data_IF_294968391101
#
_entry.id   IF_294968391101
#
_cell.length_a   1.000
_cell.length_b   1.000
_cell.length_c   1.000
_cell.angle_alpha   90.00
_cell.angle_beta   90.00
_cell.angle_gamma   90.00
#
_symmetry.space_group_name_H-M   'P 1'
#
loop_
_entity.id
_entity.type
_entity.pdbx_description
1 polymer ?
#
# COMPACT_ATOMS: atom_id res chain seq x y z
N UNK A 1 3.56 6.17 16.66
CA UNK A 1 1.96 6.37 16.85
C UNK A 1 2.15 6.88 18.41
N UNK A 2 1.79 5.82 19.46
CA UNK A 2 1.83 5.56 20.61
C UNK A 2 2.50 7.53 21.19
N UNK A 3 3.74 7.03 21.14
CA UNK A 3 4.64 7.89 21.53
C UNK A 3 4.45 9.55 20.91
N UNK A 4 4.00 9.40 19.73
CA UNK A 4 3.63 11.24 18.69
C UNK A 4 2.43 11.13 18.91
N UNK A 5 1.17 10.65 18.76
CA UNK A 5 0.12 10.53 18.48
C UNK A 5 -0.67 11.72 19.21
N UNK A 6 -0.36 12.17 20.32
CA UNK A 6 -1.39 12.87 21.73
C UNK A 6 -0.91 14.48 20.87
N UNK A 7 0.80 14.50 20.41
CA UNK A 7 1.10 15.87 20.03
C UNK A 7 0.83 16.23 19.16
N UNK A 8 0.81 15.23 17.93
CA UNK A 8 -0.44 15.19 16.68
C UNK A 8 -1.54 16.02 17.04
N UNK A 9 -2.30 15.18 17.71
CA UNK A 9 -3.85 15.29 17.82
C UNK A 9 -3.86 17.18 18.36
N UNK A 10 -3.03 17.60 19.30
CA UNK A 10 -2.76 18.49 20.01
C UNK A 10 -2.65 19.90 18.93
N UNK A 11 -2.01 18.98 17.61
CA UNK A 11 -2.05 19.95 16.66
C UNK A 11 -3.01 20.41 15.78
N UNK A 12 -3.98 19.46 16.28
CA UNK A 12 -4.93 19.23 15.38
C UNK A 12 -4.82 18.28 13.95
N UNK A 13 -4.20 17.58 13.95
CA UNK A 13 -4.15 16.42 12.67
C UNK A 13 -4.77 15.29 13.55
N UNK A 14 -5.61 14.71 12.03
CA UNK A 14 -6.27 13.91 12.12
C UNK A 14 -6.10 12.65 12.41
N UNK A 15 -5.78 11.13 13.12
CA UNK A 15 -5.08 10.49 13.03
C UNK A 15 -5.96 9.23 12.63
N UNK A 16 -5.34 8.65 11.52
CA UNK A 16 -5.75 7.12 10.82
C UNK A 16 -4.76 6.18 11.29
N UNK A 17 -5.37 4.95 11.18
CA UNK A 17 -4.39 3.86 11.93
C UNK A 17 -4.61 2.75 11.14
N UNK A 18 -3.92 2.09 10.19
CA UNK A 18 -4.69 0.48 9.04
C UNK A 18 -3.54 -0.42 10.45
N UNK A 19 -4.41 -1.17 11.10
CA UNK A 19 -3.28 -1.91 12.10
C UNK A 19 -3.59 -3.60 12.27
N UNK A 20 -2.55 -3.82 11.26
CA UNK A 20 -2.74 -5.04 10.69
C UNK A 20 -1.98 -6.12 11.66
N UNK A 21 -1.32 -6.02 12.85
CA UNK A 21 -1.23 -6.65 13.89
C UNK A 21 -2.29 -6.85 15.26
N UNK A 22 -2.85 -5.77 15.82
CA UNK A 22 -4.36 -5.28 16.29
C UNK A 22 -5.34 -4.86 15.86
N UNK A 23 -6.32 -5.62 14.67
CA UNK A 23 -7.16 -5.39 13.72
C UNK A 23 -8.21 -4.21 14.53
N UNK A 24 -8.11 -4.74 16.02
CA UNK A 24 -8.86 -3.65 17.03
C UNK A 24 -9.04 -2.82 17.55
N UNK A 25 -8.06 -2.34 16.72
CA UNK A 25 -7.29 -0.91 17.08
C UNK A 25 -6.74 -0.09 15.91
N UNK A 26 -8.06 -0.51 14.77
CA UNK A 26 -7.24 0.01 13.18
C UNK A 26 -8.60 0.82 12.74
N UNK A 27 -8.47 1.60 11.58
CA UNK A 27 -9.97 2.47 11.21
C UNK A 27 -10.29 1.41 10.42
N UNK A 28 -11.27 1.40 9.35
CA UNK A 28 -11.79 0.51 8.20
C UNK A 28 -11.03 0.82 7.16
N UNK A 29 -10.68 -0.24 6.38
CA UNK A 29 -10.11 0.29 5.21
C UNK A 29 -10.79 -0.46 3.91
N UNK A 30 -11.33 0.21 3.05
CA UNK A 30 -12.41 -0.48 1.82
C UNK A 30 -11.49 -0.18 0.91
N UNK A 31 -10.52 -0.71 0.24
CA UNK A 31 -9.88 -0.85 -1.50
C UNK A 31 -11.22 -0.16 -2.45
N UNK A 32 -12.32 -0.82 -2.41
CA UNK A 32 -13.31 -0.99 -3.43
C UNK A 32 -13.75 0.50 -3.27
N UNK A 33 -13.85 1.24 -2.20
CA UNK A 33 -14.16 2.47 -1.89
C UNK A 33 -13.23 3.62 -2.88
N UNK A 34 -11.98 3.28 -3.24
CA UNK A 34 -11.34 4.11 -3.80
C UNK A 34 -10.90 3.81 -5.35
N UNK A 35 -11.50 3.06 -5.59
CA UNK A 35 -11.95 2.55 -7.12
C UNK A 35 -13.08 3.97 -7.86
N UNK A 36 -12.68 4.59 -8.62
CA UNK A 36 -13.17 5.68 -8.99
C UNK A 36 -15.02 5.38 -9.99
N UNK A 37 -15.66 5.48 -9.43
CA UNK A 37 -16.70 5.86 -10.28
C UNK A 37 -17.10 7.24 -10.39
N UNK A 38 -17.19 7.71 -11.47
CA UNK A 38 -17.81 9.23 -11.47
C UNK A 38 -19.00 9.56 -11.18
N UNK A 39 -18.93 10.20 -10.15
CA UNK A 39 -19.65 11.20 -9.83
C UNK A 39 -21.00 11.41 -9.41
N UNK A 40 -21.38 10.16 -9.28
CA UNK A 40 -23.20 9.81 -8.85
C UNK A 40 -22.94 9.58 -7.59
N UNK A 41 -23.73 10.84 -7.11
CA UNK A 41 -23.69 10.53 -5.53
C UNK A 41 -24.76 9.36 -5.12
N UNK A 42 -25.21 8.40 -6.04
CA UNK A 42 -26.69 7.87 -5.56
C UNK A 42 -25.77 6.24 -5.61
N UNK A 43 -24.23 6.28 -5.84
CA UNK A 43 -24.02 4.74 -5.57
C UNK A 43 -23.99 3.80 -7.03
N UNK A 44 -24.67 4.30 -7.66
CA UNK A 44 -25.37 3.19 -8.90
C UNK A 44 -24.43 3.98 -10.20
N UNK A 45 -23.69 3.52 -10.75
CA UNK A 45 -23.40 3.16 -12.27
C UNK A 45 -24.44 4.28 -13.58
N UNK A 46 -23.67 4.93 -14.20
CA UNK A 46 -24.22 5.87 -14.69
C UNK A 46 -23.60 5.74 -16.31
N UNK A 47 -24.16 5.21 -17.42
CA UNK A 47 -23.43 5.98 -19.08
C UNK A 47 -22.80 6.42 -18.93
N UNK A 48 -22.49 7.95 -17.97
CA UNK A 48 -22.15 9.15 -18.78
C UNK A 48 -20.78 9.38 -18.44
N UNK A 49 -20.99 8.18 -16.69
CA UNK A 49 -19.41 7.94 -15.79
C UNK A 49 -19.04 6.84 -15.88
N UNK A 50 -18.72 5.97 -16.13
CA UNK A 50 -17.78 4.72 -16.47
C UNK A 50 -17.15 4.63 -14.84
N UNK A 51 -16.67 2.78 -14.50
CA UNK A 51 -16.10 2.76 -13.58
C UNK A 51 -14.59 2.58 -14.47
N UNK A 52 -13.57 3.35 -13.69
CA UNK A 52 -12.58 3.39 -13.65
C UNK A 52 -11.70 2.19 -13.81
N UNK A 53 -11.44 1.48 -15.10
CA UNK A 53 -10.92 -0.17 -15.37
C UNK A 53 -10.03 0.19 -14.84
N UNK A 54 -9.18 1.13 -14.81
CA UNK A 54 -7.31 1.19 -14.88
C UNK A 54 -7.32 0.80 -13.08
N UNK A 55 -7.92 1.65 -12.54
CA UNK A 55 -8.41 1.43 -11.01
C UNK A 55 -9.00 -0.56 -10.45
N UNK A 56 -9.73 -0.68 -11.10
CA UNK A 56 -10.35 -2.30 -11.41
C UNK A 56 -8.44 -2.76 -11.32
N UNK A 57 -7.93 -2.73 -12.03
CA UNK A 57 -6.69 -3.40 -12.54
C UNK A 57 -6.10 -3.53 -11.51
N UNK A 58 -5.41 -2.36 -11.20
CA UNK A 58 -4.42 -1.67 -10.18
C UNK A 58 -4.90 -2.75 -9.14
N UNK A 59 -6.20 -2.56 -8.24
CA UNK A 59 -6.62 -3.15 -7.29
C UNK A 59 -6.05 -4.95 -7.63
N UNK A 60 -6.44 -5.64 -8.65
CA UNK A 60 -6.30 -6.63 -8.68
C UNK A 60 -4.83 -6.78 -8.82
N UNK A 61 -4.29 -6.72 -9.86
CA UNK A 61 -2.96 -6.61 -10.15
C UNK A 61 -2.15 -6.56 -8.78
N UNK A 62 -2.41 -5.39 -7.86
CA UNK A 62 -1.70 -5.53 -6.30
C UNK A 62 -2.23 -6.99 -5.50
N UNK A 63 -3.35 -7.65 -5.85
CA UNK A 63 -3.88 -8.53 -5.15
C UNK A 63 -2.52 -9.61 -5.29
N UNK A 64 -2.97 -10.39 -6.81
CA UNK A 64 -2.39 -11.24 -7.53
C UNK A 64 -0.85 -11.15 -7.08
N UNK A 65 0.03 -10.33 -7.31
CA UNK A 65 1.41 -10.05 -6.82
C UNK A 65 1.41 -10.08 -5.47
N UNK A 66 0.83 -9.69 -4.45
CA UNK A 66 0.62 -10.09 -2.78
C UNK A 66 0.15 -11.18 -2.72
N UNK A 67 -0.39 -12.46 -3.03
CA UNK A 67 -1.23 -13.57 -3.09
C UNK A 67 -0.78 -14.71 -3.90
N UNK A 68 0.58 -14.97 -4.20
CA UNK A 68 0.80 -15.57 -5.01
C UNK A 68 1.12 -16.87 -3.91
N UNK A 69 0.49 -18.19 -4.39
CA UNK A 69 1.16 -19.10 -3.51
C UNK A 69 2.16 -19.95 -3.43
N UNK A 70 3.30 -20.00 -2.71
CA UNK A 70 4.71 -20.21 -2.61
C UNK A 70 4.29 -22.18 -3.32
N UNK A 71 3.42 -22.59 -3.14
CA UNK A 71 3.08 -23.85 -3.60
C UNK A 71 2.28 -24.48 -4.90
N UNK A 72 2.27 -22.89 -5.74
CA UNK A 72 1.93 -23.18 -7.11
C UNK A 72 3.45 -22.76 -7.50
N UNK A 73 4.46 -22.83 -7.07
CA UNK A 73 5.45 -22.28 -8.11
C UNK A 73 6.22 -23.93 -8.76
N UNK A 74 5.61 -24.37 -8.50
CA UNK A 74 5.90 -26.18 -9.17
C UNK A 74 4.75 -26.59 -10.07
N UNK A 75 3.51 -25.85 -10.63
CA UNK A 75 3.17 -26.22 -11.47
C UNK A 75 4.03 -25.12 -12.86
N UNK A 76 4.22 -25.61 -13.48
CA UNK A 76 5.26 -24.93 -14.55
C UNK A 76 4.68 -23.90 -15.06
N UNK A 77 5.08 -22.88 -15.07
CA UNK A 77 3.97 -21.30 -14.80
C UNK A 77 3.39 -20.86 -16.59
N UNK A 78 2.53 -21.78 -16.45
CA UNK A 78 1.42 -20.74 -17.75
C UNK A 78 0.81 -19.84 -17.05
N UNK A 79 1.35 -18.42 -17.83
CA UNK A 79 0.48 -17.60 -17.90
C UNK A 79 -1.13 -17.25 -18.16
N UNK A 80 -1.36 -18.87 -18.27
CA UNK A 80 -3.00 -18.74 -18.77
C UNK A 80 -3.58 -18.93 -17.36
N UNK A 81 -3.14 -19.49 -16.67
CA UNK A 81 -4.17 -19.43 -15.56
C UNK A 81 -4.35 -18.35 -14.36
N UNK A 82 -3.23 -17.77 -14.42
CA UNK A 82 -3.15 -16.14 -13.89
C UNK A 82 -3.88 -15.02 -14.87
N UNK A 83 -4.05 -15.24 -16.12
CA UNK A 83 -4.50 -14.69 -16.83
C UNK A 83 -6.33 -14.76 -16.98
N UNK A 84 -6.91 -16.12 -16.75
CA UNK A 84 -7.93 -16.39 -16.35
C UNK A 84 -8.48 -16.24 -15.24
N UNK A 85 -7.76 -16.01 -13.94
CA UNK A 85 -8.26 -15.92 -12.78
C UNK A 85 -8.04 -14.39 -13.00
N UNK A 86 -7.12 -13.55 -13.24
CA UNK A 86 -7.39 -12.15 -13.08
C UNK A 86 -8.93 -11.77 -14.42
N UNK A 87 -8.93 -12.36 -15.59
CA UNK A 87 -10.23 -12.06 -16.01
C UNK A 87 -11.30 -12.32 -15.00
N UNK A 88 -11.55 -13.57 -14.34
CA UNK A 88 -12.44 -14.08 -13.43
C UNK A 88 -13.18 -12.69 -12.62
N UNK A 89 -11.55 -12.67 -11.50
CA UNK A 89 -11.87 -11.52 -10.50
C UNK A 89 -12.60 -10.07 -11.19
N UNK A 90 -11.69 -9.72 -11.97
CA UNK A 90 -12.24 -8.36 -12.82
C UNK A 90 -13.72 -8.37 -12.76
N UNK A 91 -14.40 -9.05 -13.40
CA UNK A 91 -15.81 -9.74 -13.78
C UNK A 91 -16.62 -9.26 -12.72
N UNK A 92 -16.58 -10.19 -11.67
CA UNK A 92 -17.03 -10.64 -9.87
C UNK A 92 -17.05 -8.73 -9.70
N UNK A 93 -15.65 -8.21 -9.81
CA UNK A 93 -15.36 -6.95 -8.98
C UNK A 93 -16.54 -6.01 -10.02
N UNK A 94 -16.16 -5.71 -11.22
CA UNK A 94 -17.52 -5.07 -12.20
C UNK A 94 -18.54 -5.16 -11.97
N UNK A 95 -19.13 -6.52 -11.07
CA UNK A 95 -20.35 -6.69 -11.45
C UNK A 95 -21.14 -6.06 -9.47
N UNK A 96 -19.87 -6.71 -8.91
CA UNK A 96 -19.95 -6.01 -7.43
C UNK A 96 -19.79 -4.06 -7.22
N UNK A 97 -19.51 -3.82 -8.31
CA UNK A 97 -19.33 -1.90 -8.39
C UNK A 97 -20.40 -1.68 -8.67
N UNK A 98 -21.00 -2.07 -9.77
CA UNK A 98 -22.11 -2.15 -10.78
C UNK A 98 -23.56 -2.30 -10.50
N UNK A 99 -23.60 -3.92 -9.86
CA UNK A 99 -25.17 -3.88 -8.78
C UNK A 99 -25.46 -3.69 -7.62
N UNK A 100 -24.50 -3.27 -6.62
CA UNK A 100 -24.61 -3.06 -5.25
C UNK A 100 -24.15 -1.48 -4.85
N UNK A 101 -25.09 -1.33 -4.02
CA UNK A 101 -24.71 0.31 -3.39
C UNK A 101 -23.63 0.42 -3.13
N UNK A 102 -22.82 1.10 -2.44
CA UNK A 102 -21.77 1.93 -1.69
C UNK A 102 -21.32 1.33 -0.23
N UNK A 103 -22.33 0.86 0.26
CA UNK A 103 -22.26 0.21 1.33
C UNK A 103 -22.30 -1.53 1.47
N UNK A 104 -22.49 -1.86 0.20
CA UNK A 104 -21.93 -3.63 0.17
C UNK A 104 -21.11 -3.88 -1.13
N UNK A 105 -20.56 -2.76 -1.52
CA UNK A 105 -19.58 -2.77 -2.27
C UNK A 105 -18.06 -3.00 -1.66
N UNK A 106 -17.93 -4.35 -1.23
CA UNK A 106 -17.04 -4.62 -0.57
C UNK A 106 -16.29 -5.93 -0.50
N UNK A 107 -15.54 -6.90 -0.50
CA UNK A 107 -14.81 -8.19 -0.49
C UNK A 107 -15.66 -9.22 -0.04
N UNK A 108 -16.36 -8.85 1.01
CA UNK A 108 -17.72 -10.32 1.37
C UNK A 108 -18.52 -10.28 0.16
N UNK A 109 -18.94 -9.15 0.06
CA UNK A 109 -19.99 -9.28 -1.82
C UNK A 109 -19.38 -9.73 -2.90
N UNK A 110 -17.77 -9.92 -2.85
CA UNK A 110 -17.26 -10.69 -3.93
C UNK A 110 -16.95 -12.23 -3.51
N UNK A 111 -16.71 -12.12 -2.28
CA UNK A 111 -16.92 -13.29 -2.15
C UNK A 111 -18.01 -14.28 -2.07
N UNK A 112 -19.24 -13.62 -2.29
CA UNK A 112 -20.65 -14.08 -2.24
C UNK A 112 -20.75 -14.52 -3.45
N UNK A 113 -20.25 -13.53 -4.40
CA UNK A 113 -20.06 -13.87 -6.02
C UNK A 113 -20.01 -15.16 -6.19
N UNK A 114 -18.41 -15.15 -6.08
CA UNK A 114 -17.49 -16.31 -6.18
C UNK A 114 -18.52 -18.19 -5.45
N UNK A 115 -19.47 -17.70 -4.50
CA UNK A 115 -20.12 -18.97 -4.05
C UNK A 115 -21.05 -19.26 -4.66
N UNK A 116 -21.45 -18.32 -5.79
CA UNK A 116 -22.76 -18.47 -6.84
C UNK A 116 -22.12 -19.09 -8.17
N UNK A 117 -20.91 -18.91 -8.06
CA UNK A 117 -20.60 -19.91 -9.21
C UNK A 117 -20.41 -21.17 -9.18
N UNK A 118 -20.95 -21.92 -8.59
CA UNK A 118 -21.42 -23.18 -8.16
C UNK A 118 -22.16 -24.08 -9.05
N UNK A 119 -22.17 -24.42 -10.56
CA UNK A 119 -23.09 -24.69 -11.41
C UNK A 119 -24.31 -25.71 -10.53
N UNK A 120 -24.92 -26.26 -10.72
CA UNK A 120 -26.71 -26.72 -10.47
C UNK A 120 -26.19 -28.14 -11.60
N UNK A 121 -27.60 -28.92 -11.01
CA UNK A 121 -27.63 -29.66 -11.80
C UNK A 121 -27.92 -29.96 -13.21
N UNK A 122 -28.02 -28.37 -13.89
CA UNK A 122 -28.02 -28.41 -15.24
C UNK A 122 -27.00 -27.77 -15.99
N UNK A 123 -26.02 -27.76 -15.06
CA UNK A 123 -24.46 -27.09 -15.46
C UNK A 123 -24.07 -25.75 -15.46
N UNK A 124 -25.47 -25.09 -15.03
CA UNK A 124 -25.64 -23.53 -14.68
C UNK A 124 -25.45 -22.60 -13.20
N UNK A 125 -24.66 -22.01 -13.34
CA UNK A 125 -24.23 -21.41 -12.18
C UNK A 125 -25.25 -20.45 -11.62
N UNK A 126 -25.86 -20.10 -10.89
CA UNK A 126 -26.32 -18.57 -9.97
C UNK A 126 -25.91 -17.60 -10.82
N UNK A 127 -24.51 -17.55 -10.79
CA UNK A 127 -23.10 -16.51 -11.13
C UNK A 127 -23.25 -16.54 -12.91
N UNK A 128 -23.83 -17.76 -13.58
CA UNK A 128 -24.50 -17.79 -14.77
C UNK A 128 -25.24 -16.77 -15.28
N UNK A 129 -26.57 -17.10 -14.52
CA UNK A 129 -27.68 -16.20 -14.52
C UNK A 129 -27.51 -14.48 -13.98
N UNK A 130 -27.07 -14.17 -13.50
CA UNK A 130 -26.50 -12.89 -12.94
C UNK A 130 -26.01 -11.97 -14.35
N UNK A 131 -24.90 -13.02 -14.96
CA UNK A 131 -24.57 -12.33 -15.82
C UNK A 131 -24.88 -12.21 -17.05
N UNK A 132 -26.31 -13.48 -17.43
CA UNK A 132 -27.22 -13.16 -18.46
C UNK A 132 -27.80 -12.38 -18.41
N UNK A 133 -28.23 -12.03 -17.20
CA UNK A 133 -29.57 -11.30 -17.07
C UNK A 133 -28.75 -9.95 -17.55
N UNK A 134 -27.58 -9.94 -16.54
CA UNK A 134 -26.75 -8.22 -16.88
C UNK A 134 -26.41 -7.68 -18.51
N UNK A 135 -26.04 -9.22 -19.30
CA UNK A 135 -25.84 -9.35 -20.81
C UNK A 135 -27.03 -8.70 -21.80
N UNK A 136 -28.06 -9.30 -21.14
CA UNK A 136 -29.58 -8.07 -21.80
C UNK A 136 -29.66 -7.35 -21.90
N UNK A 137 -29.43 -6.49 -20.73
CA UNK A 137 -29.59 -5.14 -20.33
C UNK A 137 -28.44 -4.06 -20.87
N UNK A 138 -27.16 -4.97 -20.84
CA UNK A 138 -25.69 -4.25 -21.37
C UNK A 138 -24.85 -5.40 -21.56
N UNK A 139 -25.20 -5.27 -23.41
CA UNK A 139 -24.64 -6.64 -23.52
C UNK A 139 -22.55 -5.77 -23.80
N UNK A 140 -22.55 -4.89 -24.13
CA UNK A 140 -21.22 -4.19 -24.43
C UNK A 140 -20.68 -3.64 -22.45
N UNK A 141 -21.27 -4.14 -21.85
CA UNK A 141 -20.43 -3.67 -20.08
C UNK A 141 -19.31 -4.76 -20.13
N UNK A 142 -18.03 -3.63 -19.66
CA UNK A 142 -16.76 -4.49 -19.26
C UNK A 142 -16.77 -6.29 -18.46
N UNK A 143 -17.91 -5.79 -17.58
CA UNK A 143 -17.52 -6.85 -16.71
C UNK A 143 -18.33 -7.99 -17.43
N UNK A 144 -19.71 -8.07 -17.93
CA UNK A 144 -20.38 -8.84 -18.83
C UNK A 144 -18.98 -9.34 -19.81
N UNK A 145 -18.57 -8.62 -20.90
CA UNK A 145 -17.25 -9.17 -21.60
C UNK A 145 -16.22 -10.26 -20.74
N UNK A 146 -15.57 -9.26 -19.59
CA UNK A 146 -15.19 -10.33 -18.61
C UNK A 146 -15.85 -11.83 -18.81
N UNK A 147 -16.84 -11.88 -18.03
CA UNK A 147 -17.18 -12.94 -17.77
C UNK A 147 -17.64 -13.58 -18.78
N UNK A 148 -17.93 -13.51 -20.52
CA UNK A 148 -17.63 -14.18 -21.21
C UNK A 148 -16.29 -14.86 -21.86
N UNK A 149 -15.59 -13.93 -21.36
CA UNK A 149 -14.03 -14.45 -21.83
C UNK A 149 -13.66 -15.08 -20.55
N UNK A 150 -14.08 -15.26 -19.47
CA UNK A 150 -13.82 -16.36 -18.37
C UNK A 150 -13.94 -17.52 -18.74
N UNK A 151 -15.74 -17.64 -19.35
CA UNK A 151 -16.46 -19.08 -19.76
C UNK A 151 -15.69 -19.64 -21.01
N UNK A 152 -15.66 -18.76 -21.81
CA UNK A 152 -14.26 -19.47 -23.35
C UNK A 152 -12.64 -19.89 -22.71
N UNK A 153 -12.52 -19.03 -21.66
CA UNK A 153 -10.89 -19.75 -21.09
C UNK A 153 -11.34 -20.57 -20.15
N UNK A 154 -12.55 -20.82 -19.61
CA UNK A 154 -12.69 -21.86 -18.69
C UNK A 154 -13.66 -23.02 -19.38
N UNK A 155 -13.55 -23.48 -20.84
CA UNK A 155 -14.80 -24.30 -21.61
C UNK A 155 -14.69 -25.54 -20.79
N UNK A 156 -13.49 -26.24 -19.81
CA UNK A 156 -13.95 -27.37 -19.36
C UNK A 156 -14.35 -27.16 -17.97
N UNK A 157 -15.24 -28.05 -17.48
CA UNK A 157 -15.85 -28.09 -16.23
C UNK A 157 -15.01 -28.17 -15.29
N UNK A 158 -13.73 -28.93 -15.28
CA UNK A 158 -12.80 -29.08 -14.57
C UNK A 158 -11.85 -27.88 -14.48
N UNK A 159 -10.84 -27.19 -15.71
CA UNK A 159 -10.59 -25.88 -15.55
C UNK A 159 -11.67 -24.69 -15.02
N UNK A 160 -13.20 -24.63 -14.78
CA UNK A 160 -13.50 -23.68 -14.29
C UNK A 160 -13.23 -24.01 -12.79
N UNK A 161 -13.71 -25.08 -12.18
CA UNK A 161 -13.30 -25.32 -10.90
C UNK A 161 -12.29 -25.02 -10.41
N UNK A 162 -10.89 -25.17 -11.03
CA UNK A 162 -9.51 -24.89 -11.03
C UNK A 162 -9.53 -23.77 -10.73
N UNK A 163 -9.93 -22.57 -11.60
CA UNK A 163 -9.78 -21.03 -11.75
C UNK A 163 -10.57 -20.26 -10.42
N UNK A 164 -12.03 -21.08 -10.30
CA UNK A 164 -12.79 -20.89 -8.89
C UNK A 164 -12.14 -21.28 -7.92
N UNK A 165 -11.07 -22.25 -7.56
CA UNK A 165 -10.90 -22.64 -6.56
C UNK A 165 -10.03 -21.50 -5.69
N UNK A 166 -8.90 -21.34 -6.88
CA UNK A 166 -7.44 -20.69 -7.17
C UNK A 166 -7.97 -19.07 -6.54
N UNK A 167 -8.97 -18.58 -7.26
CA UNK A 167 -9.71 -17.37 -6.70
C UNK A 167 -10.14 -17.20 -5.26
N UNK A 168 -10.84 -18.58 -4.96
CA UNK A 168 -11.30 -18.59 -4.07
C UNK A 168 -10.02 -18.29 -2.60
N UNK A 169 -9.06 -19.23 -2.90
CA UNK A 169 -8.27 -19.38 -2.37
C UNK A 169 -7.46 -18.13 -1.60
N UNK A 170 -7.11 -17.14 -2.94
CA UNK A 170 -6.95 -16.25 -2.69
C UNK A 170 -7.22 -14.94 -2.05
N UNK A 171 -8.67 -15.12 -2.28
CA UNK A 171 -8.88 -13.45 -1.60
C UNK A 171 -9.68 -14.67 0.15
N UNK A 172 -9.25 -15.60 0.64
CA UNK A 172 -9.98 -17.07 1.49
C UNK A 172 -9.40 -15.69 3.43
N UNK A 173 -8.76 -14.80 3.07
CA UNK A 173 -7.83 -13.90 4.38
C UNK A 173 -8.97 -13.14 4.30
N UNK A 174 -9.92 -12.56 3.49
CA UNK A 174 -11.12 -11.54 3.45
C UNK A 174 -12.15 -12.33 4.55
N UNK A 175 -12.45 -13.64 4.25
CA UNK A 175 -13.32 -14.70 5.26
C UNK A 175 -12.86 -14.28 6.73
N UNK A 176 -11.69 -13.78 7.51
CA UNK A 176 -11.68 -13.86 8.73
C UNK A 176 -12.73 -12.69 9.44
N UNK A 177 -13.21 -12.70 10.10
CA UNK A 177 -13.91 -12.13 10.70
C UNK A 177 -13.29 -10.48 10.85
N UNK A 178 -12.46 -10.62 11.53
CA UNK A 178 -11.17 -9.25 11.98
C UNK A 178 -11.12 -8.43 10.59
N UNK A 179 -10.29 -9.41 9.51
CA UNK A 179 -10.48 -8.87 8.52
C UNK A 179 -11.47 -8.16 7.31
N UNK A 180 -13.03 -8.82 7.16
CA UNK A 180 -13.87 -8.99 6.52
C UNK A 180 -14.41 -7.16 7.51
N UNK A 181 -14.67 -7.23 8.49
CA UNK A 181 -14.92 -5.68 10.12
C UNK A 181 -14.04 -4.75 9.21
N UNK A 182 -12.77 -5.01 9.05
CA UNK A 182 -11.61 -3.97 8.89
C UNK A 182 -12.22 -3.60 7.07
N UNK A 183 -12.14 -4.06 6.05
CA UNK A 183 -12.52 -3.93 4.80
C UNK A 183 -13.91 -3.93 4.25
N UNK A 184 -14.46 -3.78 5.35
CA UNK A 184 -16.36 -3.82 5.31
C UNK A 184 -16.75 -2.37 4.87
N UNK A 185 -16.58 -1.28 5.25
CA UNK A 185 -16.39 0.00 4.85
C UNK A 185 -14.66 0.99 5.03
N UNK A 186 -15.09 2.30 5.00
CA UNK A 186 -14.03 3.19 4.61
C UNK A 186 -14.23 4.33 5.91
N UNK A 187 -12.87 4.40 6.45
CA UNK A 187 -12.54 5.64 7.62
C UNK A 187 -11.70 6.25 7.71
N UNK A 188 -10.75 5.66 5.91
CA UNK A 188 -9.86 5.97 5.89
C UNK A 188 -9.03 7.18 5.58
N UNK A 189 -10.51 7.71 4.49
CA UNK A 189 -10.01 8.80 4.44
C UNK A 189 -9.06 9.71 3.49
N UNK A 190 -8.40 8.79 2.72
CA UNK A 190 -6.67 8.69 2.00
C UNK A 190 -7.11 9.97 0.85
N UNK A 191 -8.48 10.59 0.29
CA UNK A 191 -8.67 11.27 -0.16
C UNK A 191 -8.69 12.73 0.48
N UNK A 192 -8.12 13.01 1.09
CA UNK A 192 -7.55 14.08 2.71
C UNK A 192 -6.00 14.55 2.37
N UNK A 193 -5.32 13.10 1.94
CA UNK A 193 -3.82 13.74 1.85
C UNK A 193 -3.47 14.41 0.90
N UNK A 194 -2.66 15.34 1.26
CA UNK A 194 -1.75 16.84 0.62
C UNK A 194 -2.98 17.94 0.28
N UNK A 195 -4.39 17.31 0.32
CA UNK A 195 -5.14 18.89 0.50
C UNK A 195 -4.50 20.03 1.67
N UNK A 196 -5.00 20.77 1.18
CA UNK A 196 -5.07 21.89 2.19
C UNK A 196 -5.14 21.87 3.55
N UNK A 197 -4.29 22.58 4.51
CA UNK A 197 -4.70 21.97 5.85
C UNK A 197 -5.73 22.79 6.75
N UNK A 198 -5.79 24.42 5.90
CA UNK A 198 -7.07 25.02 6.43
C UNK A 198 -8.26 24.64 5.78
N UNK A 199 -9.41 24.39 6.85
CA UNK A 199 -11.11 24.48 6.01
C UNK A 199 -11.56 25.12 5.65
N UNK A 200 -10.63 26.46 5.52
CA UNK A 200 -11.58 27.79 5.05
C UNK A 200 -10.27 28.43 3.48
N UNK A 201 -9.78 27.20 3.25
CA UNK A 201 -8.93 27.40 2.19
C UNK A 201 -9.93 27.65 0.75
N UNK A 202 -9.38 28.80 0.16
CA UNK A 202 -10.56 28.93 -1.08
C UNK A 202 -10.58 28.00 -2.10
N UNK A 203 -9.15 26.68 -2.23
CA UNK A 203 -8.72 25.79 -2.99
C UNK A 203 -9.89 24.74 -2.69
N UNK A 204 -9.73 24.29 -0.92
CA UNK A 204 -10.66 23.39 -0.70
C UNK A 204 -11.93 23.67 -1.18
N UNK A 205 -12.53 24.63 -0.77
CA UNK A 205 -13.93 25.20 -0.68
C UNK A 205 -14.26 25.03 -2.73
N UNK A 206 -13.19 25.50 -3.23
CA UNK A 206 -13.69 25.24 -4.87
C UNK A 206 -13.66 23.88 -4.70
N UNK A 207 -12.27 22.77 -4.79
CA UNK A 207 -12.57 21.25 -4.79
C UNK A 207 -14.35 20.93 -3.94
N UNK A 208 -14.93 21.32 -2.85
CA UNK A 208 -15.60 20.61 -2.52
C UNK A 208 -17.06 21.34 -3.30
N UNK A 209 -16.93 22.58 -4.05
CA UNK A 209 -17.95 23.39 -4.66
C UNK A 209 -18.39 21.93 -6.13
N UNK A 210 -17.11 21.77 -6.34
CA UNK A 210 -17.13 20.86 -7.70
C UNK A 210 -17.26 18.94 -7.38
N UNK A 211 -16.99 19.33 -6.25
CA UNK A 211 -17.33 17.64 -5.68
C UNK A 211 -18.60 17.30 -5.14
N UNK A 212 -19.14 16.26 -5.52
CA UNK A 212 -20.27 15.75 -4.36
C UNK A 212 -20.29 15.23 -3.12
N UNK A 213 -19.12 14.64 -2.70
CA UNK A 213 -18.70 14.22 -1.60
C UNK A 213 -17.21 14.77 -0.80
N UNK A 214 -17.77 16.27 0.18
CA UNK A 214 -16.99 16.85 0.82
C UNK A 214 -15.84 16.27 0.79
N UNK A 215 -14.20 17.09 0.62
CA UNK A 215 -13.09 16.67 1.21
C UNK A 215 -12.47 17.06 2.70
N UNK A 216 -12.22 16.35 3.26
CA UNK A 216 -11.85 17.04 4.59
C UNK A 216 -10.32 17.65 4.45
N UNK A 217 -10.19 18.66 5.28
CA UNK A 217 -8.78 19.51 4.93
C UNK A 217 -7.43 17.99 4.86
N UNK A 218 -6.09 18.64 4.91
CA UNK A 218 -5.14 17.78 4.55
C UNK A 218 -4.46 17.62 6.15
N UNK A 219 -4.50 18.04 7.11
CA UNK A 219 -4.04 17.98 8.34
C UNK A 219 -4.46 16.09 9.23
N UNK A 220 -3.80 15.61 8.45
CA UNK A 220 -4.06 13.92 8.57
C UNK A 220 -2.64 13.55 8.73
N UNK A 221 -2.50 11.75 9.49
CA UNK A 221 -1.49 11.80 9.70
C UNK A 221 -1.66 9.48 9.76
N UNK A 222 -1.28 9.36 8.92
CA UNK A 222 -1.80 8.18 8.68
C UNK A 222 -0.45 6.88 9.51
N UNK A 223 -0.78 5.99 9.92
CA UNK A 223 0.00 4.96 10.65
C UNK A 223 -0.61 3.59 10.10
N UNK A 224 0.52 3.03 9.66
CA UNK A 224 0.52 1.40 8.84
C UNK A 224 1.09 0.70 9.83
N UNK A 225 0.49 -0.41 10.42
CA UNK A 225 1.31 -0.84 11.64
C UNK A 225 0.96 -2.33 11.27
N UNK A 226 2.31 -3.42 10.74
CA UNK A 226 2.62 -4.43 10.16
C UNK A 226 2.88 -5.33 11.34
N UNK A 227 2.95 -6.95 11.15
CA UNK A 227 3.39 -7.57 12.34
C UNK A 227 4.49 -8.22 11.95
N UNK A 228 5.94 -7.74 12.38
CA UNK A 228 7.06 -8.53 12.10
C UNK A 228 6.89 -9.78 12.19
N UNK A 229 6.33 -10.68 12.97
CA UNK A 229 6.50 -12.19 12.82
C UNK A 229 5.35 -12.74 12.15
N UNK A 230 4.51 -11.91 11.60
CA UNK A 230 3.42 -12.61 10.74
C UNK A 230 3.45 -11.56 9.12
N UNK A 231 3.80 -12.00 8.22
CA UNK A 231 3.81 -11.07 6.81
C UNK A 231 1.71 -11.50 6.00
N UNK A 232 1.25 -12.43 6.82
CA UNK A 232 -0.02 -12.72 5.74
C UNK A 232 -0.95 -11.80 5.58
N UNK A 233 -0.76 -10.73 6.25
CA UNK A 233 -1.68 -9.62 5.81
C UNK A 233 -1.29 -8.11 5.39
N UNK A 234 0.17 -8.37 4.97
CA UNK A 234 0.65 -7.56 4.72
C UNK A 234 0.61 -7.14 2.85
N UNK A 235 -0.24 -7.86 2.58
CA UNK A 235 -0.74 -7.40 0.79
C UNK A 235 -1.81 -6.29 1.38
N UNK A 236 -2.74 -6.38 2.33
CA UNK A 236 -3.36 -4.96 2.72
C UNK A 236 -2.42 -3.63 3.12
N UNK A 237 -1.60 -3.73 3.00
CA UNK A 237 -0.80 -2.50 3.51
C UNK A 237 -0.01 -2.14 1.97
N UNK A 238 0.34 -3.64 0.77
CA UNK A 238 0.76 -2.76 -0.63
C UNK A 238 -0.03 -2.28 -1.01
N UNK A 239 -1.57 -2.80 -1.04
CA UNK A 239 -2.70 -2.17 -1.55
C UNK A 239 -3.05 -0.73 -1.14
N UNK A 240 -2.93 -0.37 -0.10
CA UNK A 240 -2.93 1.04 0.75
C UNK A 240 -2.29 2.10 0.06
N UNK A 241 -0.81 1.52 0.16
CA UNK A 241 0.37 1.79 -0.32
C UNK A 241 0.01 2.63 -2.10
N UNK A 242 -0.21 1.18 -3.15
CA UNK A 242 -0.96 1.63 -4.49
C UNK A 242 -1.49 2.25 -4.47
N UNK A 243 -2.69 2.35 -3.92
CA UNK A 243 -4.00 3.52 -4.06
C UNK A 243 -3.65 4.51 -3.00
N UNK A 244 -3.18 5.36 -2.19
CA UNK A 244 -2.82 6.20 -1.64
C UNK A 244 -1.31 6.86 -2.67
N UNK A 245 -0.70 6.52 -3.59
CA UNK A 245 -0.13 6.97 -4.77
C UNK A 245 -1.04 7.25 -5.67
N UNK A 246 -1.48 6.43 -6.10
CA UNK A 246 -3.18 6.98 -7.06
C UNK A 246 -3.57 8.09 -6.49
N UNK A 247 -4.41 8.43 -5.55
CA UNK A 247 -4.85 9.55 -4.65
C UNK A 247 -4.29 10.74 -4.82
N UNK A 248 -2.36 10.46 -4.46
CA UNK A 248 -1.34 11.69 -4.15
C UNK A 248 -1.49 12.31 -5.85
N UNK A 249 -1.53 11.59 -6.27
CA UNK A 249 -1.59 12.04 -8.30
C UNK A 249 -2.97 12.58 -8.56
N UNK A 250 -3.56 12.01 -7.97
CA UNK A 250 -5.39 12.99 -8.13
C UNK A 250 -5.17 14.41 -7.54
N UNK A 251 -4.94 14.12 -6.15
CA UNK A 251 -5.07 15.35 -5.25
C UNK A 251 -4.30 16.45 -5.90
N UNK A 252 -3.26 15.79 -6.24
CA UNK A 252 -1.92 16.81 -7.00
C UNK A 252 -2.86 17.74 -8.55
N UNK A 253 -3.49 16.92 -9.33
CA UNK A 253 -3.98 17.52 -10.57
C UNK A 253 -5.10 18.34 -9.77
N UNK A 254 -6.01 17.90 -8.86
CA UNK A 254 -7.27 18.94 -8.17
C UNK A 254 -6.17 20.28 -7.81
N UNK A 255 -5.43 20.23 -7.35
CA UNK A 255 -4.42 21.19 -6.29
C UNK A 255 -3.32 22.01 -7.77
N UNK A 256 -3.74 21.34 -8.76
CA UNK A 256 -3.01 22.61 -9.88
C UNK A 256 -1.54 22.01 -10.57
N UNK A 257 -1.23 20.78 -10.10
CA UNK A 257 -0.43 19.82 -10.60
C UNK A 257 0.63 19.63 -9.75
N UNK A 258 0.56 20.04 -8.12
CA UNK A 258 1.16 19.49 -6.99
C UNK A 258 0.47 19.62 -6.11
N UNK A 259 0.27 18.62 -5.09
CA UNK A 259 -0.26 19.00 -3.56
C UNK A 259 -0.08 20.12 -2.67
N UNK A 260 -1.25 20.29 -2.49
CA UNK A 260 -0.89 21.91 -1.53
C UNK A 260 -0.34 22.03 -0.68
N UNK A 261 -0.43 20.50 0.47
CA UNK A 261 0.23 20.59 1.70
C UNK A 261 1.44 19.50 1.16
N UNK A 262 2.51 19.39 1.70
CA UNK A 262 3.76 18.75 1.42
C UNK A 262 3.52 17.32 2.26
N UNK A 263 3.56 16.06 1.58
CA UNK A 263 3.69 14.86 2.16
C UNK A 263 4.74 14.21 2.69
N UNK A 264 5.15 14.16 3.96
CA UNK A 264 5.91 12.79 4.02
C UNK A 264 5.64 11.42 3.99
N UNK A 265 6.07 10.26 3.78
CA UNK A 265 6.21 9.14 3.74
C UNK A 265 7.82 8.30 4.45
N UNK A 266 7.44 7.40 5.23
CA UNK A 266 8.48 7.15 6.26
C UNK A 266 7.86 5.67 6.19
N UNK A 267 8.73 4.27 5.33
CA UNK A 267 8.75 3.32 5.55
C UNK A 267 9.33 2.36 6.30
N UNK A 268 9.29 2.45 7.75
CA UNK A 268 10.40 2.13 8.37
C UNK A 268 11.19 0.73 8.45
N UNK A 269 10.68 -0.38 8.10
CA UNK A 269 10.70 -1.40 7.83
C UNK A 269 10.02 -2.19 6.13
N UNK A 270 10.30 -0.71 5.01
CA UNK A 270 9.80 -1.42 4.05
C UNK A 270 9.62 -2.81 3.18
N UNK A 271 11.05 -3.57 3.45
CA UNK A 271 11.35 -4.49 3.04
C UNK A 271 10.27 -6.01 3.14
N UNK A 272 9.60 -5.57 4.50
CA UNK A 272 8.34 -6.46 5.31
C UNK A 272 6.89 -6.41 4.39
N UNK A 273 6.90 -5.14 3.68
CA UNK A 273 5.67 -5.15 3.15
C UNK A 273 5.46 -5.85 2.03
N UNK A 274 4.25 -6.19 1.45
CA UNK A 274 4.21 -6.78 0.31
C UNK A 274 4.77 -5.75 -0.89
N UNK A 275 4.71 -6.44 -2.07
CA UNK A 275 4.86 -5.72 -3.05
C UNK A 275 4.19 -4.37 -3.74
N UNK A 276 4.90 -3.63 -3.60
CA UNK A 276 3.91 -2.66 -4.14
C UNK A 276 4.50 -2.39 -5.63
N UNK A 277 3.64 -2.75 -6.63
CA UNK A 277 3.45 -2.46 -8.36
C UNK A 277 4.13 -0.94 -8.65
N UNK A 278 4.88 -0.97 -9.93
CA UNK A 278 5.25 0.26 -10.12
C UNK A 278 5.93 0.56 -9.33
N UNK A 279 6.58 0.91 -8.20
CA UNK A 279 6.98 1.23 -7.49
C UNK A 279 8.05 2.19 -7.30
N UNK A 280 9.47 1.89 -8.04
CA UNK A 280 10.16 2.71 -9.09
C UNK A 280 9.83 3.76 -9.75
N UNK A 281 9.02 3.54 -10.54
CA UNK A 281 8.14 4.63 -11.88
C UNK A 281 7.40 5.63 -10.48
N UNK A 282 6.55 5.32 -9.38
CA UNK A 282 5.95 5.93 -8.39
C UNK A 282 7.05 7.12 -7.35
N UNK A 283 7.84 6.22 -7.42
CA UNK A 283 9.48 6.89 -6.80
C UNK A 283 9.83 8.48 -7.13
N UNK A 284 10.00 8.11 -8.85
CA UNK A 284 10.50 9.05 -9.37
C UNK A 284 9.73 9.84 -9.84
N UNK A 285 8.19 9.79 -10.07
CA UNK A 285 7.15 10.45 -10.42
C UNK A 285 6.58 11.75 -9.14
N UNK A 286 6.46 10.72 -8.03
CA UNK A 286 5.95 11.79 -6.42
C UNK A 286 6.93 12.54 -6.19
N UNK A 287 8.28 12.78 -6.54
CA UNK A 287 9.11 14.16 -6.32
C UNK A 287 8.45 14.65 -6.63
N UNK A 288 7.94 14.99 -7.92
CA UNK A 288 7.33 16.08 -8.97
C UNK A 288 6.16 16.64 -7.96
N UNK A 289 5.02 16.13 -7.26
CA UNK A 289 4.24 16.26 -6.75
C UNK A 289 4.48 17.00 -5.38
N UNK A 290 5.37 17.43 -4.77
CA UNK A 290 5.67 17.47 -3.33
C UNK A 290 6.09 16.56 -2.03
N UNK A 291 6.08 15.32 -2.82
CA UNK A 291 5.86 14.03 -1.77
C UNK A 291 7.42 13.49 -1.71
N UNK A 292 7.86 13.62 -0.53
CA UNK A 292 8.61 12.90 0.28
C UNK A 292 8.99 11.71 0.49
N UNK A 293 9.50 10.40 0.11
CA UNK A 293 9.89 9.38 0.80
C UNK A 293 11.32 9.07 0.85
N UNK A 294 10.93 8.33 2.67
CA UNK A 294 12.20 7.49 3.63
C UNK A 294 11.70 6.42 3.48
N UNK A 295 12.67 5.51 2.56
CA UNK A 295 12.52 4.25 2.77
C UNK A 295 13.51 3.79 3.77
N UNK A 296 13.38 2.80 4.94
CA UNK A 296 14.43 1.84 5.83
C UNK A 296 14.59 0.54 5.20
N UNK A 297 15.75 0.10 5.66
CA UNK A 297 15.91 -1.03 5.37
C UNK A 297 17.60 -1.59 6.20
N UNK A 298 17.36 -2.63 6.46
CA UNK A 298 18.19 -3.06 6.81
C UNK A 298 19.39 -3.77 6.21
N UNK A 299 19.34 -4.40 4.52
CA UNK A 299 20.42 -4.44 3.97
C UNK A 299 20.20 -4.28 2.46
N UNK A 300 20.74 -3.95 1.44
CA UNK A 300 20.95 -4.15 -0.30
C UNK A 300 19.92 -5.30 0.04
N UNK A 301 20.44 -6.69 -0.11
CA UNK A 301 20.10 -7.75 -0.48
C UNK A 301 18.80 -7.83 -0.12
N UNK A 302 17.95 -7.10 0.77
CA UNK A 302 16.17 -7.13 1.25
C UNK A 302 15.69 -6.80 -0.45
N UNK A 303 16.32 -5.38 -0.86
CA UNK A 303 15.93 -4.65 -1.68
C UNK A 303 16.01 -5.66 -3.56
N UNK A 304 17.00 -5.81 -3.03
CA UNK A 304 17.40 -6.54 -4.19
C UNK A 304 16.70 -8.10 -4.68
N UNK A 305 16.78 -8.88 -3.29
CA UNK A 305 15.06 -9.96 -3.43
C UNK A 305 13.86 -9.32 -3.38
N UNK A 306 13.52 -8.16 -3.59
CA UNK A 306 12.11 -7.46 -3.73
C UNK A 306 12.11 -7.32 -5.27
N UNK A 307 13.04 -6.28 -5.88
CA UNK A 307 13.03 -5.89 -6.78
C UNK A 307 13.79 -6.42 -8.14
N UNK A 308 14.54 -6.95 -7.74
CA UNK A 308 15.46 -8.22 -8.33
C UNK A 308 16.57 -7.31 -9.38
N UNK A 309 15.45 -6.88 -10.87
CA UNK A 309 16.48 -6.24 -11.78
C UNK A 309 16.14 -4.58 -11.69
N UNK A 310 15.45 -3.70 -11.04
CA UNK A 310 15.19 -3.02 -10.62
C UNK A 310 15.50 -1.99 -9.40
N UNK A 311 16.26 -2.89 -8.83
CA UNK A 311 16.63 -2.51 -7.53
C UNK A 311 17.84 -1.09 -7.36
N UNK A 312 18.64 -1.36 -8.28
CA UNK A 312 19.73 -0.03 -8.16
C UNK A 312 18.81 1.31 -8.78
N UNK A 313 17.46 1.28 -9.67
CA UNK A 313 16.71 2.26 -9.91
C UNK A 313 15.99 3.01 -8.32
N UNK A 314 15.43 1.98 -7.59
CA UNK A 314 15.14 2.66 -6.36
C UNK A 314 16.18 3.63 -5.35
N UNK A 315 17.87 3.13 -5.40
CA UNK A 315 18.52 4.01 -5.16
C UNK A 315 18.47 5.31 -6.03
N UNK A 316 18.78 5.17 -7.09
CA UNK A 316 19.61 6.64 -8.24
C UNK A 316 18.18 7.46 -7.55
N UNK A 317 16.70 6.96 -7.40
CA UNK A 317 15.86 8.12 -7.06
C UNK A 317 15.94 8.59 -5.86
N UNK A 318 16.96 8.15 -4.89
CA UNK A 318 17.01 8.70 -3.55
C UNK A 318 18.02 9.84 -3.42
N UNK A 319 17.91 10.89 -3.31
CA UNK A 319 19.11 12.27 -2.95
C UNK A 319 19.81 11.88 -2.10
N UNK A 320 19.60 11.08 -0.88
CA UNK A 320 20.32 10.90 0.00
C UNK A 320 20.39 9.50 0.52
N UNK A 321 21.47 9.21 1.22
CA UNK A 321 21.93 7.97 1.44
C UNK A 321 22.20 8.07 2.71
N UNK A 322 21.62 7.68 4.01
CA UNK A 322 21.90 7.39 5.50
C UNK A 322 22.28 6.40 5.56
N UNK A 323 23.72 5.84 6.08
CA UNK A 323 24.44 4.35 6.52
C UNK A 323 24.33 4.79 8.03
N UNK A 324 24.00 4.21 8.87
CA UNK A 324 23.79 4.28 10.57
C UNK A 324 24.93 2.42 11.17
N UNK A 325 25.57 2.01 10.15
CA UNK A 325 26.34 0.83 10.82
C UNK A 325 25.68 -0.63 10.07
N UNK A 326 26.21 -1.60 10.34
CA UNK A 326 26.01 -3.01 9.61
C UNK A 326 27.08 -3.53 9.35
N UNK A 327 27.07 -5.16 9.16
CA UNK A 327 27.92 -6.00 8.50
C UNK A 327 27.65 -6.56 7.09
N UNK A 328 26.16 -6.49 6.74
CA UNK A 328 26.05 -6.60 5.35
C UNK A 328 27.02 -5.99 4.17
N UNK A 329 28.04 -7.49 3.70
CA UNK A 329 29.17 -7.27 2.52
C UNK A 329 28.74 -6.01 1.47
N UNK A 330 27.59 -7.17 1.20
CA UNK A 330 26.82 -5.97 -0.02
C UNK A 330 26.73 -4.54 -0.23
N UNK A 331 26.25 -4.15 1.64
CA UNK A 331 26.07 -2.60 1.69
C UNK A 331 26.88 -2.32 1.90
N UNK A 332 28.00 -2.62 2.52
CA UNK A 332 29.79 -2.09 2.60
C UNK A 332 30.08 -2.06 1.03
N UNK A 333 30.38 -2.62 0.42
CA UNK A 333 30.45 -2.80 -0.86
C UNK A 333 30.24 -1.42 -1.92
N UNK A 334 28.88 -1.29 -1.15
CA UNK A 334 28.23 -0.48 -2.38
C UNK A 334 28.61 0.95 -1.86
N UNK A 335 28.50 1.03 -0.39
CA UNK A 335 29.12 2.48 0.26
C UNK A 335 30.44 2.79 -0.50
N UNK A 336 31.37 1.89 -0.32
CA UNK A 336 32.79 2.06 -0.95
C UNK A 336 33.08 2.37 -2.30
N UNK A 337 31.80 1.92 -2.86
CA UNK A 337 31.87 2.40 -4.61
C UNK A 337 31.57 4.09 -4.60
N UNK A 338 30.34 4.27 -3.59
CA UNK A 338 29.52 5.53 -3.73
C UNK A 338 30.73 6.64 -3.07
N UNK A 339 31.53 6.38 -2.22
CA UNK A 339 32.55 7.14 -1.28
C UNK A 339 33.89 7.45 -2.23
N UNK A 340 33.92 6.51 -3.52
CA UNK A 340 35.00 6.55 -4.41
C UNK A 340 36.25 6.81 -3.40
N UNK A 341 37.39 7.08 -4.55
CA UNK A 341 39.24 7.06 -3.59
C UNK A 341 39.24 8.44 -3.54
N UNK A 342 40.25 8.64 -2.90
CA UNK A 342 41.06 9.88 -2.21
C UNK A 342 42.99 9.23 -2.63
N UNK A 343 43.42 9.99 -4.05
CA UNK A 343 45.00 10.23 -4.22
C UNK A 343 45.36 10.64 -2.28
N UNK A 344 46.37 9.68 -2.17
CA UNK A 344 47.36 9.73 -1.02
C UNK A 344 48.98 9.92 -1.67
N UNK A 345 49.43 10.99 -1.13
CA UNK A 345 50.98 10.93 -1.27
C UNK A 345 52.13 10.26 -0.13
N UNK A 346 52.35 9.05 -0.38
CA UNK A 346 53.71 8.10 -0.02
C UNK A 346 54.48 8.44 0.11
N UNK A 347 55.18 8.98 1.10
CA UNK A 347 56.89 9.07 1.24
C UNK A 347 57.74 7.82 1.66
N UNK A 348 58.09 7.47 0.88
CA UNK A 348 59.45 6.22 0.99
C UNK A 348 60.54 6.56 0.67
N UNK A 349 61.18 6.47 1.98
CA UNK A 349 62.95 6.55 2.26
C UNK A 349 63.58 5.27 1.86
N UNK A 350 64.56 5.24 1.70
CA UNK A 350 65.56 4.24 1.46
C UNK A 350 66.55 4.69 1.74
N UNK A 351 67.10 3.51 3.09
CA UNK A 351 68.68 4.49 3.39
C UNK A 351 69.95 3.25 3.31
N UNK A 352 70.83 3.10 2.45
CA UNK A 352 71.80 1.92 2.19
C UNK A 352 73.30 2.43 3.21
N UNK A 353 73.79 1.79 3.45
CA UNK A 353 74.77 2.30 4.84
C UNK A 353 75.58 0.77 4.19
N UNK A 354 76.39 1.82 3.58
CA UNK A 354 77.56 1.68 2.43
C UNK A 354 78.62 2.59 2.86
N UNK A 355 79.91 2.48 2.56
CA UNK A 355 80.85 3.48 2.92
C UNK A 355 80.84 4.74 1.99
N UNK A 356 79.62 4.78 1.07
CA UNK A 356 79.50 5.62 0.40
C UNK A 356 77.75 5.31 0.58
N UNK A 357 77.14 6.20 1.43
CA UNK A 357 75.66 5.80 1.73
C UNK A 357 74.86 6.79 0.88
N UNK A 358 73.77 6.42 0.25
CA UNK A 358 72.94 7.19 -0.27
C UNK A 358 71.49 7.20 0.18
N UNK A 359 70.93 8.17 0.28
CA UNK A 359 69.38 8.13 0.80
C UNK A 359 68.58 8.36 -0.42
N UNK A 360 67.55 7.95 -0.74
CA UNK A 360 66.50 8.06 -1.98
C UNK A 360 65.33 8.35 -0.97
N UNK A 361 64.64 8.80 -1.49
CA UNK A 361 63.18 9.49 -1.21
C UNK A 361 62.30 9.60 -2.56
N UNK A 362 61.22 8.64 -2.48
CA UNK A 362 60.62 8.68 -3.53
C UNK A 362 58.54 8.75 -2.94
N UNK A 363 58.16 9.47 -3.85
CA UNK A 363 56.65 10.08 -3.76
C UNK A 363 56.43 8.73 -4.52
N UNK A 364 55.30 7.86 -3.79
CA UNK A 364 54.68 7.40 -4.57
C UNK A 364 53.03 8.15 -4.75
N UNK A 365 52.16 7.99 -5.50
CA UNK A 365 50.83 8.58 -5.74
C UNK A 365 50.13 7.02 -5.62
N UNK A 366 49.11 6.74 -4.63
CA UNK A 366 48.74 5.78 -4.04
C UNK A 366 47.05 6.63 -4.43
N UNK A 367 45.97 5.62 -5.11
CA UNK A 367 44.72 6.06 -5.22
C UNK A 367 44.29 4.83 -3.38
N UNK A 368 43.75 5.57 -2.66
CA UNK A 368 43.30 4.84 -1.03
C UNK A 368 41.33 5.38 -1.26
N UNK A 369 40.76 3.81 -1.18
CA UNK A 369 39.59 4.13 -1.08
C UNK A 369 39.21 5.46 0.20
N UNK A 370 38.14 5.93 -0.19
CA UNK A 370 37.76 7.43 1.11
C UNK A 370 37.42 6.40 2.77
N UNK A 371 36.70 5.52 2.71
CA UNK A 371 36.83 4.69 3.67
C UNK A 371 36.59 2.70 3.04
N UNK A 372 37.45 2.08 3.82
CA UNK A 372 37.50 0.90 3.68
C UNK A 372 36.11 0.18 4.12
N UNK A 373 36.05 -1.21 3.28
CA UNK A 373 35.03 -2.22 4.09
C UNK A 373 35.20 -2.69 5.34
N UNK A 374 36.37 -2.52 6.26
CA UNK A 374 36.84 -2.76 7.22
C UNK A 374 36.66 -1.34 8.04
N UNK A 375 36.86 -0.26 7.98
CA UNK A 375 36.72 0.54 8.71
C UNK A 375 35.48 0.81 8.45
N UNK A 376 34.54 0.56 7.82
CA UNK A 376 32.92 0.90 7.79
C UNK A 376 32.52 -0.09 8.30
N UNK A 377 32.49 -1.05 8.51
CA UNK A 377 32.01 -2.05 9.72
C UNK A 377 32.66 -1.98 11.17
N UNK A 378 33.55 -1.46 11.23
CA UNK A 378 33.95 -1.32 12.50
C UNK A 378 33.76 0.33 13.13
N UNK A 379 33.06 0.69 12.22
CA UNK A 379 32.17 2.53 12.68
C UNK A 379 31.52 2.35 13.90
N UNK A 380 31.82 3.17 14.88
CA UNK A 380 31.73 3.24 16.26
C UNK A 380 29.55 3.41 16.08
N UNK A 381 28.72 2.82 17.07
CA UNK A 381 28.05 3.06 17.33
C UNK A 381 27.44 4.40 17.64
N UNK A 382 26.24 4.77 16.91
CA UNK A 382 25.91 6.16 17.30
C UNK A 382 26.59 7.45 16.22
N UNK A 383 27.52 6.67 15.14
CA UNK A 383 28.06 7.47 14.09
C UNK A 383 27.78 7.22 12.75
N UNK A 384 27.31 8.13 11.62
CA UNK A 384 26.96 7.85 10.32
C UNK A 384 27.63 8.50 9.74
N UNK A 385 27.25 7.76 8.15
CA UNK A 385 27.78 8.16 6.79
C UNK A 385 26.60 8.66 5.97
N UNK A 386 26.56 10.14 5.69
CA UNK A 386 25.70 10.73 5.03
C UNK A 386 25.84 10.96 3.70
N UNK A 387 25.50 9.94 2.45
CA UNK A 387 25.83 10.89 1.40
C UNK A 387 24.66 11.46 0.65
N UNK A 388 24.86 12.90 -0.15
CA UNK A 388 23.69 13.54 -0.65
C UNK A 388 24.71 13.60 -1.87
N UNK A 389 23.20 12.97 -3.22
CA UNK A 389 23.82 13.38 -4.48
C UNK A 389 24.09 15.00 -4.65
N UNK A 390 25.13 15.17 -5.60
CA UNK A 390 25.53 16.34 -5.84
C UNK A 390 26.39 17.36 -5.01
N UNK A 391 26.29 16.81 -3.98
CA UNK A 391 27.52 17.46 -2.57
C UNK A 391 28.39 16.42 -2.10
N UNK A 392 27.78 15.11 -1.58
CA UNK A 392 29.28 14.26 -0.94
C UNK A 392 29.21 13.32 -0.17
N UNK A 393 30.02 13.37 0.34
CA UNK A 393 29.38 12.22 1.55
C UNK A 393 30.57 12.97 3.00
N UNK A 394 29.59 12.78 3.84
CA UNK A 394 29.70 13.47 5.52
C UNK A 394 29.93 11.82 6.30
N UNK A 395 30.76 11.61 7.46
CA UNK A 395 30.86 11.31 8.58
C UNK A 395 30.60 11.96 9.65
N UNK A 396 29.59 11.71 10.44
CA UNK A 396 28.55 12.49 11.72
C UNK A 396 28.21 11.70 13.16
N UNK A 397 28.03 12.16 14.04
CA UNK A 397 27.40 11.46 14.96
C UNK A 397 25.71 11.66 14.43
N UNK A 398 25.35 10.66 14.77
CA UNK A 398 23.62 10.56 14.89
C UNK A 398 23.01 11.53 15.78
N UNK A 399 22.07 12.05 15.05
CA UNK A 399 21.65 13.36 16.17
C UNK A 399 20.82 12.52 17.64
N UNK A 400 21.06 12.97 18.45
CA UNK A 400 20.15 12.62 19.34
C UNK A 400 18.77 13.48 20.09
N UNK A 401 17.68 12.19 19.82
CA UNK A 401 16.37 12.81 19.72
C UNK A 401 16.14 13.74 21.15
N UNK A 402 16.59 12.94 22.13
CA UNK A 402 16.55 13.93 23.32
C UNK A 402 17.35 15.70 23.33
N UNK A 403 17.58 16.02 22.62
CA UNK A 403 18.29 17.32 22.52
C UNK A 403 17.42 17.84 21.43
N UNK A 404 16.25 17.41 20.84
CA UNK A 404 15.35 18.00 19.47
C UNK A 404 14.18 18.96 20.62
N UNK A 405 14.13 20.25 19.76
CA UNK A 405 13.21 21.00 20.78
C UNK A 405 11.74 20.63 21.25
N UNK A 406 11.44 19.71 20.07
CA UNK A 406 9.68 19.08 20.42
C UNK A 406 10.32 17.77 21.17
N UNK A 407 11.08 17.19 21.48
CA UNK A 407 11.24 15.93 22.76
C UNK A 407 10.56 15.86 23.76
N UNK A 408 9.77 17.02 24.07
CA UNK A 408 9.64 17.21 25.69
C UNK A 408 8.03 16.61 25.06
N UNK A 409 7.22 17.10 23.92
CA UNK A 409 6.17 16.80 23.67
C UNK A 409 5.61 15.33 23.40
N UNK A 410 6.64 14.13 22.97
CA UNK A 410 6.69 12.98 22.84
C UNK A 410 6.20 12.27 24.48
N UNK A 411 5.51 11.00 24.48
CA UNK A 411 5.09 10.54 25.39
C UNK A 411 6.79 9.43 26.07
N UNK A 412 7.32 9.55 27.22
CA UNK A 412 8.37 8.70 27.75
C UNK A 412 7.64 8.13 28.55
N UNK A 413 8.12 6.54 28.67
CA UNK A 413 7.46 5.78 29.84
C UNK A 413 8.27 5.68 31.08
N UNK A 414 9.01 6.41 31.45
CA UNK A 414 9.42 6.54 32.55
C UNK A 414 8.89 8.14 33.19
N UNK A 415 8.58 9.12 32.26
CA UNK A 415 8.12 9.91 32.51
C UNK A 415 6.11 9.78 33.53
N UNK A 416 6.10 9.16 34.97
CA UNK A 416 4.51 9.33 34.82
C UNK A 416 3.38 9.52 34.12
N UNK A 417 3.68 10.54 33.38
CA UNK A 417 2.40 11.73 32.68
C UNK A 417 2.00 10.48 31.60
N UNK A 418 0.91 9.89 31.89
CA UNK A 418 -0.07 8.84 31.19
C UNK A 418 -0.99 9.44 30.29
N UNK A 419 -1.57 10.65 30.60
CA UNK A 419 -2.02 11.92 29.89
C UNK A 419 -1.48 12.44 28.09
N UNK A 420 -0.25 11.66 28.24
CA UNK A 420 0.53 11.93 26.58
C UNK A 420 0.62 10.85 25.86
N UNK A 421 0.01 9.51 26.65
CA UNK A 421 0.20 8.28 25.52
C UNK A 421 -1.38 8.24 24.54
N UNK A 422 -0.96 7.90 23.99
CA UNK A 422 -1.98 7.97 22.20
C UNK A 422 -2.20 6.70 22.28
N UNK A 423 -3.84 6.38 22.46
CA UNK A 423 -4.54 5.37 23.10
C UNK A 423 -5.92 5.17 21.71
N UNK A 424 -5.60 5.04 20.40
CA UNK A 424 -5.84 5.04 19.07
C UNK A 424 -7.59 4.26 19.71
N UNK A 425 -7.46 2.94 20.02
CA UNK A 425 -8.83 2.11 20.35
C UNK A 425 -9.31 2.93 21.29
N UNK A 426 -8.95 3.69 22.35
CA UNK A 426 -9.94 4.84 22.88
C UNK A 426 -10.81 5.86 22.44
N UNK A 427 -9.59 6.18 20.99
CA UNK A 427 -10.42 7.15 20.04
C UNK A 427 -11.44 6.84 19.14
N UNK A 428 -11.29 5.63 18.96
CA UNK A 428 -12.26 4.85 18.02
C UNK A 428 -13.63 4.12 19.21
N UNK A 429 -13.38 3.81 19.97
CA UNK A 429 -14.56 4.08 21.10
C UNK A 429 -15.64 5.23 22.05
N UNK A 430 -14.66 6.13 22.05
CA UNK A 430 -15.06 7.52 22.80
C UNK A 430 -14.95 8.74 21.79
N UNK A 431 -14.18 8.52 20.56
CA UNK A 431 -13.81 9.57 20.14
C UNK A 431 -15.50 10.07 18.61
N UNK A 432 -14.96 11.37 18.12
CA UNK A 432 -15.81 11.84 17.15
C UNK A 432 -16.29 10.36 16.21
N UNK A 433 -15.93 9.21 15.70
CA UNK A 433 -16.10 8.48 15.16
C UNK A 433 -16.53 7.10 15.84
N UNK A 434 -16.73 7.40 17.76
CA UNK A 434 -17.24 6.45 18.41
C UNK A 434 -18.54 5.72 17.77
N UNK A 435 -19.50 6.25 17.35
CA UNK A 435 -20.95 5.77 17.03
C UNK A 435 -20.46 4.83 16.44
N UNK A 436 -19.97 5.26 14.84
CA UNK A 436 -19.85 3.93 13.76
C UNK A 436 -19.15 2.65 14.19
N UNK A 437 -18.51 2.69 15.26
CA UNK A 437 -17.70 1.37 15.87
C UNK A 437 -18.56 0.98 17.15
N UNK A 438 -19.49 1.39 17.18
CA UNK A 438 -20.63 1.17 18.39
C UNK A 438 -21.21 -0.08 17.36
N UNK A 439 -21.82 0.35 16.40
CA UNK A 439 -22.61 -0.14 15.33
C UNK A 439 -21.49 -1.51 14.93
N UNK A 440 -20.05 -1.80 14.40
CA UNK A 440 -19.34 -2.90 14.12
C UNK A 440 -19.31 -3.67 15.62
N UNK A 441 -18.83 -3.12 17.34
CA UNK A 441 -18.49 -4.35 17.78
C UNK A 441 -19.64 -4.84 18.26
N UNK A 442 -20.91 -4.62 18.33
CA UNK A 442 -22.05 -4.45 18.71
C UNK A 442 -22.89 -5.96 17.87
N UNK A 443 -22.04 -5.84 16.81
CA UNK A 443 -22.62 -7.44 16.48
C UNK A 443 -23.57 -6.94 15.70
N UNK A 444 -24.50 -5.54 15.44
CA UNK A 444 -25.07 -4.96 14.28
C UNK A 444 -24.36 -4.65 13.59
N UNK A 445 -23.32 -5.66 13.15
CA UNK A 445 -22.49 -5.95 11.42
C UNK A 445 -24.21 -5.65 10.84
N UNK A 446 -24.46 -4.63 9.99
CA UNK A 446 -25.00 -4.62 9.15
C UNK A 446 -24.70 -5.81 7.78
N UNK A 447 -24.23 -7.24 8.29
CA UNK A 447 -24.84 -8.67 7.89
C UNK A 447 -26.56 -8.47 8.34
N UNK A 448 -27.07 -7.94 7.40
CA UNK A 448 -28.63 -8.10 6.52
C UNK A 448 -28.52 -9.65 6.61
N UNK A 449 -29.02 -10.21 8.03
CA UNK A 449 -29.14 -11.67 7.39
C UNK A 449 -29.63 -11.53 6.11
N UNK A 450 -28.62 -12.55 4.68
CA UNK A 450 -29.21 -12.28 3.46
C UNK A 450 -29.84 -13.49 4.00
N UNK A 451 -31.36 -13.58 3.98
CA UNK A 451 -32.36 -14.55 4.75
C UNK A 451 -31.98 -15.37 3.24
N UNK A 452 -31.40 -16.56 3.62
CA UNK A 452 -31.04 -17.67 2.46
C UNK A 452 -32.29 -17.69 1.85
N UNK A 453 -31.72 -16.94 0.44
CA UNK A 453 -32.95 -16.80 -0.47
C UNK A 453 -33.70 -17.97 -0.64
N UNK A 454 -35.03 -18.14 -0.01
CA UNK A 454 -35.79 -19.44 -0.12
C UNK A 454 -35.23 -19.75 -1.84
N UNK A 455 -34.45 -21.12 -1.97
CA UNK A 455 -34.31 -20.97 -3.39
C UNK A 455 -35.70 -21.79 -3.92
N UNK A 456 -36.03 -20.84 -4.42
CA UNK A 456 -37.60 -21.05 -4.98
C UNK A 456 -36.64 -21.17 -6.43
N UNK A 457 -36.68 -22.44 -7.15
CA UNK A 457 -36.60 -22.94 -8.58
C UNK A 457 -37.38 -21.20 -9.39
N UNK A 458 -36.74 -19.83 -9.30
CA UNK A 458 -36.74 -19.10 -10.28
C UNK A 458 -37.35 -19.30 -11.59
N UNK A 459 -38.62 -19.08 -11.73
CA UNK A 459 -39.24 -19.33 -13.09
C UNK A 459 -39.01 -18.62 -13.96
N UNK A 460 -38.86 -18.64 -15.46
CA UNK A 460 -37.97 -17.79 -16.12
C UNK A 460 -38.86 -16.00 -16.18
N UNK A 461 -40.60 -16.45 -15.66
CA UNK A 461 -41.23 -15.13 -15.47
C UNK A 461 -41.09 -14.12 -14.68
N UNK A 462 -39.97 -14.89 -13.33
CA UNK A 462 -39.54 -14.38 -12.28
C UNK A 462 -38.55 -13.00 -12.09
N UNK A 463 -37.94 -13.49 -13.02
CA UNK A 463 -36.40 -12.62 -13.44
C UNK A 463 -36.81 -11.11 -13.79
N UNK A 464 -38.01 -10.62 -14.24
CA UNK A 464 -38.13 -9.52 -14.56
C UNK A 464 -39.11 -8.42 -13.50
N UNK A 465 -38.70 -8.93 -11.99
CA UNK A 465 -39.63 -8.48 -10.93
C UNK A 465 -38.18 -8.00 -10.33
N UNK A 466 -36.80 -8.96 -10.66
CA UNK A 466 -35.80 -8.48 -9.82
C UNK A 466 -34.63 -7.59 -9.95
N UNK A 467 -35.44 -6.27 -9.97
CA UNK A 467 -35.14 -5.08 -9.78
C UNK A 467 -34.80 -5.27 -8.20
N UNK A 468 -33.49 -5.65 -7.96
CA UNK A 468 -32.73 -5.47 -6.63
C UNK A 468 -32.89 -4.21 -5.95
N UNK A 469 -33.95 -3.39 -5.64
CA UNK A 469 -34.59 -2.87 -5.05
C UNK A 469 -34.20 -3.57 -3.09
N UNK A 470 -32.97 -2.36 -2.98
CA UNK A 470 -32.39 -2.91 -1.52
C UNK A 470 -33.19 -3.68 -0.75
N UNK A 471 -32.91 -5.25 -0.14
CA UNK A 471 -33.12 -5.91 1.17
C UNK A 471 -32.21 -6.47 1.32
#
# INVERSE_FOLDING_TARGET
>A
MRDCGYSLKKKGYTIKVLNLDDKSCSDCYNPLMYIKESHNNIGYYDEEHPIQEDDVMSLINTIMANTKSENIQNTSGDPFWEKAEMIYLQALFYYTLRHYDKAHQNFTTVLNLIRLSNPDSTGVSNLDRLFDAWGKDEPESIGVKQYKHFKVAASAPKMMSTIIMVATARLASFNIKEIANMTDTDTMELNRIGMPMDNNSPLLKQINSESNKPIGNGKVAYFVITKPSNNTFNYLASIFYTQLFEIIDENAKLCGGSLATPVEIYMDEWAQLGEIPRFVEELAYLRGLNVGITVGLQSLSQLKQKYKDSWESVLDCCDSTLFMGGMSKETLEYLVALLGKKTWYKKSSGRTYARQGSSSTNWDVVGRELATLDELSKMPSGNCVLFIAGIGAFYSKLYNLKEHPNYSELYEPRDNNSQKLYNHKKELQYGENADYRMLCDSGLSFVIPIEKPEIREVDKDDLKDLKLTGV
#
